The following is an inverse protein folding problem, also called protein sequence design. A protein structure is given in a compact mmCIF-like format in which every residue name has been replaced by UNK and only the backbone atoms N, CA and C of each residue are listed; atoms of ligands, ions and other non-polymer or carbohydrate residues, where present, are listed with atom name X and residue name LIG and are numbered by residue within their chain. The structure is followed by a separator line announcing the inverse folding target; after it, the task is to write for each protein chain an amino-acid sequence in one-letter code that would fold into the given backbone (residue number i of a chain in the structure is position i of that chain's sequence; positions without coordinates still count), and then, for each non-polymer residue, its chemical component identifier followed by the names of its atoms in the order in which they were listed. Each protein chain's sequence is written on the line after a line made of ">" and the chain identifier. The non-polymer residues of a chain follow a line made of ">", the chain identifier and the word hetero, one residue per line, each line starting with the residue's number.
data_IF_499214481820
#
_entry.id   IF_499214481820
#
_cell.length_a   1.000
_cell.length_b   1.000
_cell.length_c   1.000
_cell.angle_alpha   90.00
_cell.angle_beta   90.00
_cell.angle_gamma   90.00
#
_symmetry.space_group_name_H-M   'P 1'
#
loop_
_entity.id
_entity.type
_entity.pdbx_description
1 polymer ?
#
# COMPACT_ATOMS: atom_id res chain seq x y z
N UNK A 1 59.78 12.11 -21.39
CA UNK A 1 59.06 13.23 -21.22
C UNK A 1 57.39 13.05 -20.03
N UNK A 2 57.01 13.46 -19.47
CA UNK A 2 56.72 14.36 -18.50
C UNK A 2 57.22 14.25 -17.17
N UNK A 3 56.79 15.41 -16.25
CA UNK A 3 56.94 15.37 -14.86
C UNK A 3 55.40 15.64 -14.29
N UNK A 4 54.93 15.70 -12.96
CA UNK A 4 54.49 16.47 -12.29
C UNK A 4 52.89 15.83 -11.47
N UNK A 5 52.65 15.90 -10.47
CA UNK A 5 53.41 16.13 -9.45
C UNK A 5 53.18 15.49 -7.81
N UNK A 6 53.53 14.77 -6.64
CA UNK A 6 53.67 14.38 -5.47
C UNK A 6 51.85 15.44 -4.83
N UNK A 7 51.35 14.61 -4.59
CA UNK A 7 50.14 15.23 -3.27
C UNK A 7 49.10 14.20 -3.20
N UNK A 8 49.17 14.25 -2.00
CA UNK A 8 47.86 13.89 -1.32
C UNK A 8 47.49 12.53 -1.21
N UNK A 9 47.62 11.51 -0.28
CA UNK A 9 46.79 10.13 0.12
C UNK A 9 45.31 10.57 0.39
N UNK A 10 44.56 11.09 -0.10
CA UNK A 10 43.24 10.96 0.05
C UNK A 10 42.91 9.92 0.22
N UNK A 11 43.19 9.17 1.39
CA UNK A 11 41.89 7.79 2.18
C UNK A 11 40.78 8.03 1.27
N UNK A 12 40.12 7.84 0.47
CA UNK A 12 38.36 8.06 0.42
C UNK A 12 37.86 6.82 1.54
N UNK A 13 37.73 7.80 2.84
CA UNK A 13 37.15 7.06 4.03
C UNK A 13 35.64 7.42 2.90
N UNK A 14 34.43 6.02 3.33
CA UNK A 14 33.05 6.51 2.68
C UNK A 14 32.77 7.19 3.65
N UNK A 15 32.05 8.77 3.56
CA UNK A 15 31.70 8.76 4.13
C UNK A 15 29.78 8.92 4.46
N UNK A 16 29.89 8.07 5.52
CA UNK A 16 28.95 7.32 5.87
C UNK A 16 27.72 8.34 6.16
N UNK A 17 26.49 8.69 5.58
CA UNK A 17 25.24 9.17 5.26
C UNK A 17 25.06 9.40 7.23
N UNK A 18 25.36 8.99 7.89
CA UNK A 18 25.23 9.47 9.31
C UNK A 18 25.95 10.52 9.82
N UNK A 19 26.86 10.75 9.42
CA UNK A 19 27.20 12.38 10.12
C UNK A 19 26.62 13.16 9.38
N UNK A 20 26.07 13.43 8.86
CA UNK A 20 24.76 14.90 8.15
C UNK A 20 23.89 15.17 8.78
N UNK A 21 23.28 14.27 9.67
CA UNK A 21 21.83 14.16 10.33
C UNK A 21 22.12 14.66 11.98
N UNK A 22 23.25 15.11 12.52
CA UNK A 22 23.42 15.54 14.37
C UNK A 22 23.35 16.87 14.17
N UNK A 23 22.45 17.72 14.04
CA UNK A 23 22.13 19.04 14.26
C UNK A 23 20.69 19.35 14.15
N UNK A 24 19.73 18.48 13.92
CA UNK A 24 18.39 18.36 14.27
C UNK A 24 17.66 17.74 15.68
N UNK A 25 17.68 18.66 16.53
CA UNK A 25 17.14 17.88 17.60
C UNK A 25 16.16 16.86 17.51
N UNK A 26 16.74 15.76 18.51
CA UNK A 26 15.88 14.49 18.52
C UNK A 26 14.31 14.57 18.65
N UNK A 27 13.92 14.59 17.96
CA UNK A 27 12.40 15.00 18.13
C UNK A 27 12.13 13.59 18.87
N UNK A 28 11.24 13.68 20.31
CA UNK A 28 11.00 12.42 21.12
C UNK A 28 10.09 11.74 20.69
N UNK A 29 10.09 11.16 19.27
CA UNK A 29 8.85 10.73 19.19
C UNK A 29 7.90 9.79 20.04
N UNK A 30 8.64 9.46 21.49
CA UNK A 30 7.97 9.10 22.68
C UNK A 30 7.21 9.77 23.18
N UNK A 31 6.82 11.27 23.03
CA UNK A 31 5.95 11.93 24.36
C UNK A 31 4.47 12.15 23.62
N UNK A 32 3.57 11.79 24.39
CA UNK A 32 2.09 11.85 24.64
C UNK A 32 1.84 13.07 23.53
N UNK A 33 1.38 12.93 22.43
CA UNK A 33 0.97 14.88 21.79
C UNK A 33 -0.66 14.48 22.40
N UNK A 34 -0.85 15.45 23.16
CA UNK A 34 -2.20 15.47 23.13
C UNK A 34 -3.22 15.17 21.65
N UNK A 35 -4.05 14.89 22.22
CA UNK A 35 -5.11 14.79 20.74
C UNK A 35 -5.62 15.97 19.90
N UNK A 36 -5.72 17.12 20.41
CA UNK A 36 -6.19 18.81 20.23
C UNK A 36 -4.82 18.78 19.06
N UNK A 37 -3.87 18.30 19.58
CA UNK A 37 -2.67 18.96 18.89
C UNK A 37 -1.87 18.17 17.68
N UNK A 38 -2.59 16.44 17.84
CA UNK A 38 -2.09 15.82 16.79
C UNK A 38 -1.86 15.90 15.17
N UNK A 39 -3.30 16.40 14.65
CA UNK A 39 -3.12 16.71 13.48
C UNK A 39 -2.37 17.71 13.19
N UNK A 40 -1.95 19.04 13.84
CA UNK A 40 -0.89 19.66 13.39
C UNK A 40 0.33 19.38 13.81
N UNK A 41 0.89 18.24 14.81
CA UNK A 41 2.29 17.70 15.04
C UNK A 41 2.43 16.44 13.41
N UNK A 42 1.35 16.13 13.20
CA UNK A 42 1.52 15.38 11.63
C UNK A 42 1.55 15.70 10.84
N UNK A 43 0.78 17.25 10.73
CA UNK A 43 0.83 18.12 9.31
C UNK A 43 2.45 18.34 9.00
N UNK A 44 3.25 18.75 10.56
CA UNK A 44 4.49 19.48 10.51
C UNK A 44 5.51 18.50 10.10
N UNK A 45 5.30 17.27 9.83
CA UNK A 45 6.70 16.57 10.49
C UNK A 45 6.66 15.45 8.57
N UNK A 46 8.33 15.53 7.99
CA UNK A 46 8.74 15.27 7.28
C UNK A 46 8.03 14.09 6.98
N UNK A 47 7.76 13.68 5.43
CA UNK A 47 7.24 12.21 5.25
C UNK A 47 8.19 10.42 5.92
N UNK A 48 9.71 11.05 5.75
CA UNK A 48 10.55 9.71 6.73
C UNK A 48 9.86 9.53 8.02
N UNK A 49 9.69 10.58 8.82
CA UNK A 49 9.11 11.13 10.72
C UNK A 49 8.28 10.47 10.67
N UNK A 50 7.24 10.80 9.42
CA UNK A 50 5.96 10.48 9.84
C UNK A 50 5.69 8.84 9.78
N UNK A 51 6.54 8.02 8.72
CA UNK A 51 6.77 6.88 8.54
C UNK A 51 7.39 6.28 9.50
N UNK A 52 7.98 6.90 10.22
CA UNK A 52 8.68 6.14 11.67
C UNK A 52 8.11 6.25 12.96
N UNK A 53 6.93 7.60 13.22
CA UNK A 53 6.33 7.89 14.04
C UNK A 53 5.18 6.90 13.98
N UNK A 54 4.65 6.88 12.98
CA UNK A 54 3.63 5.46 12.47
C UNK A 54 4.11 4.07 13.08
N UNK A 55 5.05 3.42 12.46
CA UNK A 55 6.31 2.62 13.07
C UNK A 55 5.99 2.04 14.47
N UNK A 56 6.90 3.00 14.77
CA UNK A 56 6.65 2.98 16.27
C UNK A 56 5.57 2.55 16.73
N UNK A 57 4.25 3.52 16.56
CA UNK A 57 3.30 3.55 17.35
C UNK A 57 2.33 2.25 16.83
N UNK A 58 2.51 2.06 15.54
CA UNK A 58 2.40 0.40 15.22
C UNK A 58 2.58 -0.45 15.85
N UNK A 59 3.83 -0.94 16.12
CA UNK A 59 4.83 -1.67 16.32
C UNK A 59 4.01 -2.60 17.93
N UNK A 60 3.92 -3.85 17.57
CA UNK A 60 2.92 -4.75 17.92
C UNK A 60 1.56 -4.47 18.31
N UNK A 61 0.73 -3.69 17.18
CA UNK A 61 -0.74 -3.14 16.67
C UNK A 61 -1.01 -4.29 15.58
N UNK A 62 -1.96 -4.73 16.45
CA UNK A 62 -2.97 -6.31 16.32
C UNK A 62 -4.05 -5.54 15.74
N UNK A 63 -4.41 -4.82 14.72
CA UNK A 63 -5.53 -4.18 14.02
C UNK A 63 -6.66 -5.02 14.44
N UNK A 64 -8.00 -4.86 15.25
CA UNK A 64 -9.06 -5.93 15.03
C UNK A 64 -9.48 -6.01 14.01
N UNK A 65 -9.92 -7.63 13.48
CA UNK A 65 -10.59 -7.73 12.56
C UNK A 65 -11.84 -7.53 12.33
N UNK A 66 -12.57 -6.67 11.08
CA UNK A 66 -13.31 -6.48 10.76
C UNK A 66 -13.92 -7.60 10.49
N UNK A 67 -15.46 -7.63 11.16
CA UNK A 67 -16.34 -8.46 10.75
C UNK A 67 -17.65 -7.88 10.24
N UNK A 68 -17.82 -8.53 9.40
CA UNK A 68 -18.61 -7.71 8.46
C UNK A 68 -20.24 -8.68 8.50
N UNK A 69 -21.49 -8.67 9.13
CA UNK A 69 -22.79 -9.02 8.87
C UNK A 69 -23.31 -9.27 7.95
N UNK A 70 -23.85 -10.19 6.77
CA UNK A 70 -24.36 -9.98 6.17
C UNK A 70 -25.86 -9.84 5.98
N UNK A 71 -26.34 -9.12 4.85
CA UNK A 71 -27.86 -9.97 5.14
C UNK A 71 -28.76 -10.71 4.08
N UNK A 72 -29.67 -11.38 4.57
CA UNK A 72 -30.29 -12.25 3.74
C UNK A 72 -29.60 -13.93 3.87
N UNK A 73 -30.74 -14.60 3.02
CA UNK A 73 -30.30 -16.06 2.96
C UNK A 73 -29.00 -16.46 2.72
N UNK A 74 -28.08 -17.77 3.23
CA UNK A 74 -26.62 -18.17 3.09
C UNK A 74 -26.37 -18.66 1.76
N UNK A 75 -26.99 -18.05 0.93
CA UNK A 75 -26.56 -17.96 -0.43
C UNK A 75 -25.76 -17.34 -1.02
N UNK A 76 -24.50 -17.64 -1.30
CA UNK A 76 -23.71 -16.27 -1.68
C UNK A 76 -24.28 -15.83 -3.42
N UNK A 77 -23.68 -14.55 -3.14
CA UNK A 77 -23.57 -13.69 -4.85
C UNK A 77 -23.11 -14.28 -5.34
N UNK A 78 -23.35 -14.64 -6.83
CA UNK A 78 -22.44 -15.04 -7.65
C UNK A 78 -22.81 -14.21 -9.30
N UNK A 79 -22.08 -13.49 -9.79
CA UNK A 79 -22.08 -13.29 -11.12
C UNK A 79 -21.72 -14.06 -11.82
N UNK A 80 -22.53 -14.43 -12.90
CA UNK A 80 -21.93 -14.76 -14.18
C UNK A 80 -21.41 -13.11 -15.48
N UNK A 81 -21.65 -12.07 -14.78
CA UNK A 81 -21.21 -10.78 -15.85
C UNK A 81 -19.15 -11.19 -15.67
N UNK A 82 -18.83 -11.63 -17.25
CA UNK A 82 -17.10 -11.31 -17.20
C UNK A 82 -17.11 -9.84 -17.98
N UNK A 83 -16.07 -9.34 -17.34
CA UNK A 83 -15.88 -7.80 -18.34
C UNK A 83 -15.05 -8.60 -18.99
N UNK A 84 -14.77 -8.50 -20.49
CA UNK A 84 -13.62 -8.69 -21.49
C UNK A 84 -13.15 -7.76 -21.20
N UNK A 85 -10.98 -8.10 -20.66
CA UNK A 85 -10.19 -7.54 -20.47
C UNK A 85 -9.68 -6.74 -22.20
N UNK A 86 -9.71 -5.65 -22.18
CA UNK A 86 -9.36 -5.22 -23.92
C UNK A 86 -7.72 -5.31 -23.88
N UNK A 87 -7.61 -5.91 -24.75
CA UNK A 87 -6.38 -6.22 -25.37
C UNK A 87 -4.77 -5.38 -24.74
N UNK A 88 -5.03 -4.50 -25.03
CA UNK A 88 -4.10 -2.98 -24.32
C UNK A 88 -3.60 -3.28 -22.85
N UNK A 89 -4.84 -3.54 -22.11
CA UNK A 89 -4.57 -3.64 -20.73
C UNK A 89 -4.12 -5.07 -20.57
N UNK A 90 -4.40 -6.08 -21.33
CA UNK A 90 -3.75 -7.65 -20.30
C UNK A 90 -2.18 -7.70 -19.89
N UNK A 91 -1.17 -6.92 -20.58
CA UNK A 91 0.33 -7.05 -19.31
C UNK A 91 0.40 -6.54 -18.42
N UNK A 92 -0.19 -5.43 -18.51
CA UNK A 92 -0.20 -4.22 -17.22
C UNK A 92 -1.21 -4.99 -15.74
N UNK A 93 -2.12 -5.73 -16.44
CA UNK A 93 -3.30 -6.58 -15.35
C UNK A 93 -2.52 -7.60 -15.05
N UNK A 94 -1.63 -8.30 -16.03
CA UNK A 94 -0.70 -9.25 -15.44
C UNK A 94 0.41 -9.18 -14.49
N UNK A 95 0.87 -7.80 -14.70
CA UNK A 95 2.09 -7.54 -13.88
C UNK A 95 1.42 -6.89 -12.05
N UNK A 96 0.19 -6.38 -12.21
CA UNK A 96 -0.56 -5.94 -11.10
C UNK A 96 -0.93 -7.06 -10.01
N UNK A 97 -1.73 -8.36 -11.23
CA UNK A 97 -2.10 -9.41 -10.24
C UNK A 97 -0.50 -10.70 -9.33
N UNK A 98 0.15 -10.57 -10.26
CA UNK A 98 1.62 -11.11 -9.89
C UNK A 98 2.41 -9.95 -8.42
N UNK A 99 2.12 -8.76 -8.63
CA UNK A 99 2.57 -8.15 -7.68
C UNK A 99 1.45 -8.18 -6.62
N UNK A 100 0.55 -8.22 -6.65
CA UNK A 100 -0.24 -8.43 -5.76
C UNK A 100 -0.47 -9.40 -4.72
N UNK A 101 -0.14 -10.83 -5.69
CA UNK A 101 -0.12 -12.12 -5.18
C UNK A 101 1.13 -11.89 -4.14
N UNK A 102 2.82 -11.57 -4.78
CA UNK A 102 3.22 -11.67 -4.25
C UNK A 102 3.16 -10.59 -2.92
N UNK A 103 3.05 -9.67 -2.87
CA UNK A 103 2.85 -8.64 -1.48
C UNK A 103 2.01 -9.43 -0.43
N UNK A 104 0.84 -10.49 -0.56
CA UNK A 104 0.13 -11.07 -0.16
C UNK A 104 -1.31 -10.53 0.06
N UNK A 105 -1.60 -9.27 -1.03
CA UNK A 105 -3.02 -8.18 -1.13
C UNK A 105 -3.51 -9.54 -1.61
N UNK A 106 -3.38 -10.21 -2.56
CA UNK A 106 -4.62 -11.24 -3.65
C UNK A 106 -3.97 -12.79 -2.79
N UNK A 107 -4.75 -13.50 -2.66
CA UNK A 107 -4.33 -14.70 -3.07
C UNK A 107 -4.93 -16.27 -4.03
N UNK A 108 -4.75 -16.97 -4.88
CA UNK A 108 -5.53 -17.63 -5.73
C UNK A 108 -6.20 -18.66 -4.67
N UNK A 109 -7.68 -18.77 -5.22
CA UNK A 109 -8.68 -19.25 -4.41
C UNK A 109 -9.29 -20.47 -5.97
N UNK A 110 -9.74 -21.66 -5.59
CA UNK A 110 -10.39 -22.48 -6.53
C UNK A 110 -11.58 -22.07 -6.25
N UNK A 111 -12.33 -21.93 -7.80
CA UNK A 111 -13.23 -21.49 -8.04
C UNK A 111 -14.80 -22.59 -6.98
N UNK A 112 -15.68 -22.18 -6.21
CA UNK A 112 -16.43 -23.16 -6.12
C UNK A 112 -17.82 -21.94 -5.89
N UNK A 113 -18.90 -23.10 -6.13
CA UNK A 113 -20.42 -22.93 -6.10
C UNK A 113 -20.55 -22.07 -4.65
N UNK A 114 -20.07 -22.21 -3.42
CA UNK A 114 -20.45 -21.79 -2.19
C UNK A 114 -19.74 -19.78 -1.88
N UNK A 115 -19.15 -19.66 -2.62
CA UNK A 115 -18.21 -18.68 -2.87
C UNK A 115 -18.83 -17.38 -3.37
N UNK A 116 -18.81 -16.09 -2.26
CA UNK A 116 -19.03 -14.76 -3.15
C UNK A 116 -18.26 -14.39 -4.52
N UNK A 117 -18.60 -14.19 -5.38
CA UNK A 117 -17.86 -14.13 -6.69
C UNK A 117 -18.48 -12.92 -7.03
N UNK A 118 -17.63 -11.40 -6.93
CA UNK A 118 -17.67 -10.05 -8.04
C UNK A 118 -17.03 -10.27 -9.12
N UNK A 119 -17.71 -9.28 -10.29
CA UNK A 119 -16.79 -9.26 -11.09
C UNK A 119 -15.80 -8.49 -11.00
N UNK A 120 -14.65 -8.30 -11.76
CA UNK A 120 -13.84 -7.12 -11.69
C UNK A 120 -13.35 -6.42 -12.92
N UNK A 121 -13.09 -5.48 -13.18
CA UNK A 121 -12.58 -5.03 -14.44
C UNK A 121 -11.30 -4.10 -14.22
N UNK A 122 -10.49 -3.89 -15.03
CA UNK A 122 -9.44 -3.14 -15.27
C UNK A 122 -9.26 -1.36 -15.80
N UNK A 123 -9.07 -0.89 -15.18
CA UNK A 123 -8.68 0.66 -15.62
C UNK A 123 -7.45 1.44 -15.62
N UNK A 124 -6.70 2.42 -16.44
CA UNK A 124 -5.64 2.70 -17.26
C UNK A 124 -5.26 3.75 -15.81
N UNK A 125 -3.95 3.94 -15.37
CA UNK A 125 -3.91 4.70 -14.67
C UNK A 125 -2.88 6.06 -15.51
N UNK A 126 -2.95 6.11 -16.76
CA UNK A 126 -2.60 6.70 -17.55
C UNK A 126 -0.92 7.11 -17.59
N UNK A 127 -0.36 6.05 -17.08
CA UNK A 127 1.13 6.23 -17.10
C UNK A 127 1.52 4.91 -17.18
N UNK A 128 3.43 4.91 -17.74
CA UNK A 128 3.65 3.93 -18.15
C UNK A 128 5.31 3.32 -16.48
N UNK A 129 5.44 2.50 -16.91
CA UNK A 129 6.24 1.89 -15.51
C UNK A 129 6.86 0.47 -16.20
N UNK A 130 8.27 0.69 -16.36
CA UNK A 130 9.18 0.30 -17.35
C UNK A 130 8.23 -0.76 -18.81
N UNK A 131 7.94 0.41 -19.26
CA UNK A 131 7.34 -0.03 -20.71
C UNK A 131 6.07 -0.68 -20.38
N UNK A 132 5.14 -1.27 -19.29
CA UNK A 132 4.38 -1.65 -18.91
C UNK A 132 3.02 -0.44 -18.83
N UNK A 133 1.58 -0.43 -19.23
CA UNK A 133 0.42 0.51 -18.79
C UNK A 133 0.74 0.07 -17.53
N UNK A 134 0.76 1.14 -16.37
CA UNK A 134 0.08 0.80 -15.18
C UNK A 134 -1.57 1.04 -15.26
N UNK A 135 -1.86 0.17 -14.50
CA UNK A 135 -3.52 -0.94 -14.48
C UNK A 135 -4.16 -0.61 -12.73
N UNK A 136 -5.16 -0.36 -12.82
CA UNK A 136 -5.89 -0.62 -11.43
C UNK A 136 -6.81 -1.74 -11.43
N UNK A 137 -6.78 -2.56 -10.38
CA UNK A 137 -8.39 -3.94 -10.66
C UNK A 137 -9.31 -2.92 -9.38
N UNK A 138 -10.74 -2.80 -10.54
CA UNK A 138 -11.90 -2.25 -9.58
C UNK A 138 -12.89 -3.60 -9.71
N UNK A 139 -13.16 -4.33 -8.34
CA UNK A 139 -14.21 -5.00 -8.06
C UNK A 139 -15.42 -4.09 -7.72
N UNK A 140 -16.43 -5.19 -8.50
CA UNK A 140 -18.06 -4.57 -8.66
C UNK A 140 -18.54 -5.29 -7.38
N UNK A 141 -18.26 -3.96 -5.93
CA UNK A 141 -19.32 -4.66 -4.95
C UNK A 141 -20.44 -4.13 -4.42
N UNK A 142 -21.31 -3.49 -5.67
CA UNK A 142 -22.83 -3.49 -5.32
C UNK A 142 -23.70 -3.78 -5.06
N UNK A 143 -23.55 -5.42 -5.28
CA UNK A 143 -24.64 -6.37 -4.85
C UNK A 143 -23.80 -6.71 -2.95
N UNK A 144 -22.85 -6.66 -3.13
CA UNK A 144 -22.00 -7.40 -1.84
C UNK A 144 -22.12 -5.66 -0.68
N UNK A 145 -22.17 -5.06 -1.32
CA UNK A 145 -22.24 -3.49 -0.28
C UNK A 145 -23.94 -3.46 -0.04
N UNK A 146 -24.80 -3.57 -1.07
CA UNK A 146 -26.66 -3.86 -1.08
C UNK A 146 -27.00 -4.41 0.36
N UNK A 147 -26.02 -5.88 0.52
CA UNK A 147 -26.40 -6.70 1.48
C UNK A 147 -25.36 -6.57 3.28
N UNK A 148 -24.36 -5.67 2.66
CA UNK A 148 -23.45 -5.83 3.95
C UNK A 148 -24.59 -4.64 5.07
N UNK A 149 -24.45 -5.32 6.52
CA UNK A 149 -25.28 -4.42 7.69
C UNK A 149 -24.71 -3.17 8.03
N UNK A 150 -25.25 -2.28 8.04
CA UNK A 150 -24.34 -0.95 9.12
C UNK A 150 -24.20 -1.30 10.33
N UNK A 151 -22.68 -1.15 10.71
CA UNK A 151 -22.39 -1.16 11.71
C UNK A 151 -23.49 -1.12 12.78
N UNK A 152 -23.74 -1.37 14.04
CA UNK A 152 -24.48 -1.08 14.83
C UNK A 152 -24.49 -0.19 15.87
N UNK A 153 -23.56 0.09 15.86
CA UNK A 153 -22.44 0.90 16.61
C UNK A 153 -20.83 1.67 16.16
N UNK A 154 -21.08 2.62 16.36
CA UNK A 154 -20.16 3.94 15.73
C UNK A 154 -20.27 5.34 16.09
#
# INVERSE_FOLDING_TARGET
>A
AMVFPEGDTMSLVPLSLASAYSSINPITLDLPVPPEQLDNFLGDLPQPDLEKYFSLRLEGFDPPMLDFDIEGDDVPYQTHMNYTIPPQYREGMEVLLRNAEAEGVLSRVEYRDDQFISPAFIKSKDRYEHGVLVCRLLSDLRFLNARVKAPLDW
#
